data_IF_453144850837
#
_entry.id   IF_453144850837
#
_cell.length_a   1.000
_cell.length_b   1.000
_cell.length_c   1.000
_cell.angle_alpha   90.00
_cell.angle_beta   90.00
_cell.angle_gamma   90.00
#
_symmetry.space_group_name_H-M   'P 1'
#
loop_
_entity.id
_entity.type
_entity.pdbx_description
1 polymer ?
#
# COMPACT_ATOMS: atom_id res chain seq x y z
N UNK A 1 6.19 19.75 -22.38
CA UNK A 1 5.10 19.86 -21.90
C UNK A 1 4.89 18.79 -20.78
N UNK A 2 5.46 17.76 -20.50
CA UNK A 2 5.70 16.31 -19.37
C UNK A 2 6.16 16.94 -18.04
N UNK A 3 7.20 18.07 -18.45
CA UNK A 3 7.76 18.89 -17.27
C UNK A 3 7.19 19.69 -16.36
N UNK A 4 6.03 20.50 -17.05
CA UNK A 4 5.53 21.88 -16.82
C UNK A 4 3.99 20.62 -16.20
N UNK A 5 3.61 19.83 -16.47
CA UNK A 5 2.37 19.09 -16.09
C UNK A 5 2.79 18.49 -14.72
N UNK A 6 3.93 17.51 -14.83
CA UNK A 6 4.64 17.08 -13.44
C UNK A 6 4.77 18.29 -12.07
N UNK A 7 5.58 19.49 -13.05
CA UNK A 7 5.70 20.34 -11.79
C UNK A 7 4.06 20.69 -11.41
N UNK A 8 3.27 21.15 -12.13
CA UNK A 8 2.05 21.46 -11.46
C UNK A 8 1.34 20.39 -10.64
N UNK A 9 1.47 19.21 -11.20
CA UNK A 9 0.62 18.50 -10.18
C UNK A 9 1.82 17.52 -8.87
N UNK A 10 2.72 18.33 -8.78
CA UNK A 10 3.51 18.20 -7.68
C UNK A 10 3.34 19.22 -6.50
N UNK A 11 3.45 20.43 -7.34
CA UNK A 11 2.75 21.63 -6.32
C UNK A 11 1.56 21.46 -5.72
N UNK A 12 0.81 20.80 -6.56
CA UNK A 12 -1.11 20.25 -6.20
C UNK A 12 -0.49 19.38 -4.82
N UNK A 13 0.11 18.10 -5.34
CA UNK A 13 -0.12 16.89 -4.76
C UNK A 13 0.56 17.23 -2.98
N UNK A 14 1.39 17.93 -3.26
CA UNK A 14 2.48 18.48 -1.99
C UNK A 14 1.77 19.09 -0.94
N UNK A 15 1.02 20.15 -1.47
CA UNK A 15 0.20 21.30 -1.02
C UNK A 15 -1.01 20.73 -0.48
N UNK A 16 -1.61 20.05 -1.22
CA UNK A 16 -2.90 19.55 -0.93
C UNK A 16 -2.76 18.51 -0.07
N UNK A 17 -1.57 17.73 0.33
CA UNK A 17 -1.76 16.84 1.30
C UNK A 17 -0.99 17.60 2.91
N UNK A 18 -0.45 18.37 2.58
CA UNK A 18 0.03 19.54 3.59
C UNK A 18 -1.44 19.92 4.64
N UNK A 19 -2.03 20.74 3.61
CA UNK A 19 -3.41 21.63 3.54
C UNK A 19 -4.42 19.85 4.40
N UNK A 20 -3.93 18.43 3.77
CA UNK A 20 -4.94 17.78 4.45
C UNK A 20 -4.82 17.11 6.10
N UNK A 21 -3.41 17.17 6.24
CA UNK A 21 -2.59 16.76 7.47
C UNK A 21 -3.57 17.47 8.44
N UNK A 22 -4.33 18.93 8.36
CA UNK A 22 -4.77 19.26 9.57
C UNK A 22 -6.12 19.04 9.67
N UNK A 23 -7.39 18.67 8.93
CA UNK A 23 -8.58 18.14 9.20
C UNK A 23 -8.42 16.56 9.12
N UNK A 24 -7.24 15.87 9.26
CA UNK A 24 -7.40 14.44 9.56
C UNK A 24 -6.97 14.38 10.80
N UNK A 25 -5.49 14.85 11.36
CA UNK A 25 -5.77 15.34 12.66
C UNK A 25 -6.88 15.45 13.70
N UNK A 26 -7.32 16.31 12.90
CA UNK A 26 -8.61 16.98 14.00
C UNK A 26 -9.79 16.13 14.13
N UNK A 27 -9.73 14.69 13.07
CA UNK A 27 -10.61 13.97 12.97
C UNK A 27 -10.62 12.74 13.93
N UNK A 28 -9.45 12.54 14.74
CA UNK A 28 -9.03 11.68 15.23
C UNK A 28 -9.68 11.27 16.13
N UNK A 29 -10.30 12.16 17.00
CA UNK A 29 -11.80 11.92 18.10
C UNK A 29 -12.69 11.58 17.68
N UNK A 30 -13.45 11.15 16.29
CA UNK A 30 -14.31 10.41 15.75
C UNK A 30 -13.85 9.40 15.33
N UNK A 31 -13.04 8.85 15.43
CA UNK A 31 -12.52 7.70 14.77
C UNK A 31 -12.30 7.36 13.58
N UNK A 32 -11.75 6.17 13.34
CA UNK A 32 -10.91 6.06 12.14
C UNK A 32 -11.35 6.38 10.41
N UNK A 33 -12.78 5.66 10.80
CA UNK A 33 -13.63 5.61 9.26
C UNK A 33 -13.80 7.14 9.03
N UNK A 34 -14.19 8.07 10.06
CA UNK A 34 -14.15 9.96 9.45
C UNK A 34 -13.13 10.16 9.24
N UNK A 35 -11.82 10.05 9.39
CA UNK A 35 -10.16 10.75 8.63
C UNK A 35 -10.24 10.07 7.37
N UNK A 36 -10.62 8.70 7.26
CA UNK A 36 -10.72 7.52 6.32
C UNK A 36 -11.32 8.42 5.06
N UNK A 37 -12.64 8.79 5.23
CA UNK A 37 -13.39 9.29 4.47
C UNK A 37 -12.81 10.58 3.56
N UNK A 38 -12.07 11.62 4.74
CA UNK A 38 -11.21 12.45 4.24
C UNK A 38 -10.98 12.55 3.51
N UNK A 39 -9.69 11.40 3.46
CA UNK A 39 -8.48 10.92 2.71
C UNK A 39 -8.80 10.76 1.26
N UNK A 40 -9.72 9.61 1.86
CA UNK A 40 -10.84 9.48 0.14
C UNK A 40 -10.90 10.35 -0.78
N UNK A 41 -11.17 11.65 0.03
CA UNK A 41 -12.10 12.50 -1.42
C UNK A 41 -10.59 13.05 -1.61
N UNK A 42 -9.62 13.24 -0.82
CA UNK A 42 -8.36 13.88 -1.61
C UNK A 42 -8.01 12.90 -2.17
N UNK A 43 -8.04 11.91 -2.25
CA UNK A 43 -6.91 10.68 -3.09
C UNK A 43 -7.90 11.05 -4.57
N UNK A 44 -9.34 11.03 -4.49
CA UNK A 44 -9.76 11.01 -5.79
C UNK A 44 -9.66 12.38 -6.38
N UNK A 45 -9.64 13.97 -5.41
CA UNK A 45 -9.26 15.26 -6.21
C UNK A 45 -7.73 14.55 -6.84
N UNK A 46 -6.63 13.78 -6.01
CA UNK A 46 -5.34 13.33 -6.50
C UNK A 46 -5.55 12.56 -8.01
N UNK A 47 -6.23 11.88 -7.65
CA UNK A 47 -6.58 10.96 -9.45
C UNK A 47 -7.37 11.79 -10.17
N UNK A 48 -8.20 12.67 -10.33
CA UNK A 48 -8.51 13.33 -10.78
C UNK A 48 -7.96 14.29 -11.63
N UNK A 49 -6.45 15.10 -10.91
CA UNK A 49 -5.55 15.79 -11.21
C UNK A 49 -4.53 15.06 -12.03
N UNK A 50 -3.93 13.43 -11.74
CA UNK A 50 -3.47 12.80 -12.13
C UNK A 50 -4.05 12.68 -13.55
N UNK A 51 -4.88 12.51 -13.77
CA UNK A 51 -6.02 11.89 -14.84
C UNK A 51 -5.83 13.31 -15.94
N UNK A 52 -6.20 14.09 -15.60
CA UNK A 52 -6.68 15.69 -16.08
C UNK A 52 -5.25 16.03 -16.65
N UNK A 53 -4.18 16.47 -15.81
CA UNK A 53 -3.16 17.18 -16.16
C UNK A 53 -2.26 16.22 -16.55
N UNK A 54 -1.80 15.00 -15.79
CA UNK A 54 -1.00 14.17 -15.97
C UNK A 54 -1.49 13.04 -17.42
N UNK A 55 -2.50 13.01 -17.60
CA UNK A 55 -2.91 12.11 -18.84
C UNK A 55 -2.43 10.25 -18.18
N UNK A 56 -2.77 10.30 -16.43
CA UNK A 56 -2.40 9.24 -15.68
C UNK A 56 -3.46 8.40 -15.31
N UNK A 57 -4.24 7.36 -15.86
CA UNK A 57 -5.58 6.92 -15.31
C UNK A 57 -5.11 5.38 -15.08
N UNK A 58 -6.33 4.89 -14.42
CA UNK A 58 -5.98 3.39 -13.78
C UNK A 58 -7.43 2.26 -13.98
N UNK A 59 -7.08 1.77 -13.93
CA UNK A 59 -8.05 0.16 -13.97
C UNK A 59 -7.86 -0.79 -13.28
N UNK A 60 -9.19 -1.05 -12.76
CA UNK A 60 -9.11 -2.19 -11.45
C UNK A 60 -9.47 -3.36 -12.11
N UNK A 61 -8.53 -4.30 -12.25
CA UNK A 61 -9.49 -6.22 -12.31
C UNK A 61 -9.64 -6.52 -11.03
N UNK A 62 -10.08 -7.78 -11.12
CA UNK A 62 -10.34 -8.29 -9.67
C UNK A 62 -11.02 -7.99 -8.52
N UNK A 63 -11.60 -7.08 -8.46
CA UNK A 63 -12.45 -6.09 -7.12
C UNK A 63 -13.17 -7.18 -6.46
N UNK A 64 -14.05 -8.00 -7.25
CA UNK A 64 -14.81 -9.27 -6.80
C UNK A 64 -14.12 -10.38 -6.20
N UNK A 65 -12.80 -10.18 -6.22
CA UNK A 65 -12.17 -11.27 -5.08
C UNK A 65 -11.67 -10.64 -3.65
N UNK A 66 -12.02 -9.45 -3.34
CA UNK A 66 -12.27 -8.55 -2.46
C UNK A 66 -13.33 -9.47 -1.48
N UNK A 67 -13.33 -9.80 -0.29
CA UNK A 67 -14.12 -10.81 0.63
C UNK A 67 -15.02 -9.75 1.37
N UNK A 68 -16.04 -9.51 1.82
CA UNK A 68 -17.02 -8.76 2.35
C UNK A 68 -16.41 -8.89 3.86
N UNK A 69 -15.67 -9.90 4.25
CA UNK A 69 -14.99 -10.29 5.92
C UNK A 69 -13.74 -9.28 5.71
N UNK A 70 -12.93 -8.54 6.76
CA UNK A 70 -11.83 -8.18 6.85
C UNK A 70 -10.78 -9.15 6.69
N UNK A 71 -9.49 -8.70 5.81
CA UNK A 71 -8.33 -9.59 5.49
C UNK A 71 -7.00 -8.77 5.13
N UNK A 72 -6.07 -9.58 4.99
CA UNK A 72 -4.55 -8.57 4.75
C UNK A 72 -4.59 -8.52 3.11
N UNK A 73 -4.08 -7.13 3.09
CA UNK A 73 -3.90 -6.87 1.43
C UNK A 73 -2.27 -6.64 1.24
N UNK A 74 -2.21 -7.00 0.43
CA UNK A 74 -0.55 -7.51 -0.09
C UNK A 74 -0.28 -6.65 -1.44
N UNK A 75 0.04 -5.22 -0.61
CA UNK A 75 0.41 -4.69 -2.32
C UNK A 75 1.82 -4.85 -3.09
N UNK A 76 2.01 -5.00 -3.72
CA UNK A 76 3.27 -4.77 -4.91
C UNK A 76 3.83 -3.24 -4.40
N UNK A 77 4.80 -2.64 -3.96
CA UNK A 77 5.32 -1.61 -3.80
C UNK A 77 6.62 -0.83 -4.54
N UNK A 78 6.05 0.26 -5.41
CA UNK A 78 6.85 0.70 -6.64
C UNK A 78 6.80 2.24 -6.55
N UNK A 79 5.89 2.68 -6.53
CA UNK A 79 5.27 4.73 -6.28
C UNK A 79 4.49 5.16 -4.83
N UNK A 80 4.18 6.43 -5.24
CA UNK A 80 3.21 7.04 -3.94
C UNK A 80 2.29 6.90 -4.40
N UNK A 81 1.68 6.35 -5.80
CA UNK A 81 0.34 6.27 -5.95
C UNK A 81 -0.51 5.13 -5.33
N UNK A 82 0.22 3.74 -5.25
CA UNK A 82 -0.37 2.98 -4.72
C UNK A 82 -0.49 3.29 -3.15
N UNK A 83 0.19 4.20 -2.51
CA UNK A 83 -0.13 4.30 -1.05
C UNK A 83 -1.44 5.26 -0.84
N UNK A 84 -2.08 6.03 -1.85
CA UNK A 84 -3.13 6.31 -2.38
C UNK A 84 -4.15 5.04 -2.61
N UNK A 85 -3.71 4.47 -3.65
CA UNK A 85 -5.10 3.84 -4.05
C UNK A 85 -5.53 2.75 -3.34
N UNK A 86 -5.02 2.23 -2.52
CA UNK A 86 -5.35 1.10 -1.32
C UNK A 86 -6.17 1.79 -0.77
N UNK A 87 -6.97 3.33 -0.63
CA UNK A 87 -7.49 3.87 -0.35
C UNK A 87 -8.90 4.15 -0.33
N UNK A 88 -8.84 3.85 -2.14
CA UNK A 88 -10.48 4.02 -2.64
C UNK A 88 -10.59 2.32 -3.34
N UNK A 89 -9.67 1.20 -2.86
CA UNK A 89 -9.71 0.08 -4.32
C UNK A 89 -10.39 -0.98 -2.83
N UNK A 90 -10.01 -0.68 -1.47
CA UNK A 90 -10.06 -1.49 -0.16
C UNK A 90 -10.92 -0.73 0.57
N UNK A 91 -11.85 -1.72 1.64
CA UNK A 91 -12.28 -0.86 2.60
C UNK A 91 -10.94 -0.27 3.62
N UNK A 92 -12.21 0.22 4.62
CA UNK A 92 -11.03 0.92 5.51
C UNK A 92 -9.99 -0.33 6.24
N UNK A 93 -8.51 0.44 6.08
CA UNK A 93 -7.38 -0.32 6.62
C UNK A 93 -6.62 0.30 7.33
N UNK A 94 -5.88 -0.13 7.83
CA UNK A 94 -4.42 0.20 9.24
C UNK A 94 -3.33 -0.57 8.48
N UNK A 95 -2.63 0.32 7.92
CA UNK A 95 -1.06 0.38 7.46
C UNK A 95 -0.29 0.09 8.37
N UNK A 96 0.68 -1.24 7.70
CA UNK A 96 2.17 -1.25 8.20
C UNK A 96 2.78 -0.24 7.59
N UNK A 97 3.57 0.77 8.52
CA UNK A 97 4.02 1.53 8.13
C UNK A 97 5.72 1.95 8.85
N UNK A 98 6.64 2.44 8.45
CA UNK A 98 7.72 2.73 9.07
C UNK A 98 8.07 3.96 10.71
N UNK A 99 8.15 3.31 11.31
CA UNK A 99 7.55 3.92 12.51
C UNK A 99 8.38 5.32 12.45
N UNK A 100 9.35 5.74 11.76
CA UNK A 100 10.18 7.64 11.96
C UNK A 100 9.12 8.19 10.96
N UNK A 101 7.66 7.58 10.66
CA UNK A 101 6.95 8.62 9.72
C UNK A 101 5.72 9.23 10.83
N UNK A 102 5.86 8.49 11.99
CA UNK A 102 5.35 9.15 13.04
C UNK A 102 5.69 10.55 13.87
N UNK A 103 7.20 10.54 13.42
CA UNK A 103 7.93 11.90 14.01
C UNK A 103 8.04 13.23 13.06
N UNK A 104 7.28 12.76 11.47
CA UNK A 104 7.21 13.73 11.10
C UNK A 104 6.15 14.62 11.24
N UNK A 105 6.51 16.22 11.63
CA UNK A 105 5.62 16.87 11.72
C UNK A 105 4.10 17.02 11.19
N UNK A 106 3.20 17.29 11.69
CA UNK A 106 1.68 17.67 11.03
C UNK A 106 1.19 15.94 10.25
N UNK A 107 2.41 15.52 9.80
CA UNK A 107 2.08 13.95 8.62
C UNK A 107 1.70 12.50 9.92
N UNK A 108 2.78 12.64 11.05
CA UNK A 108 2.69 11.87 12.18
C UNK A 108 1.08 12.05 12.69
N UNK A 109 0.69 13.13 13.35
CA UNK A 109 -0.75 13.09 13.80
C UNK A 109 -1.45 12.68 12.81
N UNK A 110 -1.63 13.45 11.44
CA UNK A 110 -2.41 12.83 10.51
C UNK A 110 -2.53 11.42 10.68
N UNK A 111 -1.68 10.85 10.29
CA UNK A 111 -1.33 9.13 10.59
C UNK A 111 -1.59 8.41 11.65
N UNK A 112 -1.58 9.20 12.84
CA UNK A 112 -2.56 8.63 14.27
C UNK A 112 -3.93 8.23 13.87
N UNK A 113 -5.02 8.94 12.77
CA UNK A 113 -6.29 9.20 13.02
C UNK A 113 -6.81 7.52 12.24
N UNK A 114 -5.62 6.86 11.49
CA UNK A 114 -5.90 5.61 11.10
C UNK A 114 -5.38 4.76 11.81
N UNK A 115 -4.90 4.94 12.91
CA UNK A 115 -4.31 3.43 13.83
C UNK A 115 -3.47 2.74 12.88
N UNK A 116 -2.42 3.27 12.09
CA UNK A 116 -1.04 2.27 11.99
C UNK A 116 -0.60 1.44 12.52
N UNK A 117 -0.40 0.42 12.19
CA UNK A 117 0.84 -0.32 12.58
C UNK A 117 2.21 -0.24 12.43
N UNK A 118 2.59 1.18 13.24
CA UNK A 118 4.25 1.48 13.08
C UNK A 118 5.41 0.52 13.74
N UNK A 119 6.34 -0.03 12.62
CA UNK A 119 7.26 -0.88 12.77
C UNK A 119 8.40 -0.26 12.69
N UNK A 120 9.18 -0.66 13.86
CA UNK A 120 11.07 -0.58 13.35
C UNK A 120 11.32 -1.76 11.99
N UNK A 121 11.55 -1.43 11.05
CA UNK A 121 12.08 -2.40 10.01
C UNK A 121 13.53 -3.23 10.30
N UNK A 122 14.20 -2.08 11.04
CA UNK A 122 15.86 -3.03 11.39
C UNK A 122 15.52 -3.98 12.43
N UNK A 123 14.06 -3.63 13.29
CA UNK A 123 14.01 -4.72 14.73
C UNK A 123 13.45 -6.57 14.53
N UNK A 124 13.88 -6.71 12.99
CA UNK A 124 13.95 -8.13 12.68
C UNK A 124 12.44 -8.61 13.23
N UNK A 125 12.57 -10.14 14.48
CA UNK A 125 11.75 -10.42 15.15
C UNK A 125 10.67 -9.71 15.54
N UNK A 126 10.89 -8.33 16.58
CA UNK A 126 10.25 -7.87 17.00
C UNK A 126 9.20 -6.65 16.14
N UNK A 127 10.00 -6.69 14.59
CA UNK A 127 8.78 -6.02 13.71
C UNK A 127 7.46 -6.80 13.54
N UNK A 128 7.95 -8.11 13.04
CA UNK A 128 6.49 -9.73 12.71
C UNK A 128 6.20 -9.40 14.30
N UNK A 129 6.75 -9.23 15.43
CA UNK A 129 5.73 -9.93 16.72
C UNK A 129 4.84 -8.37 17.06
N UNK A 130 5.48 -6.89 16.61
CA UNK A 130 4.61 -6.07 16.71
C UNK A 130 3.19 -6.04 15.52
N UNK A 131 3.35 -6.14 14.16
CA UNK A 131 2.58 -6.79 13.33
C UNK A 131 1.80 -7.61 13.69
N UNK A 132 1.67 -8.80 14.43
CA UNK A 132 0.77 -10.08 14.80
C UNK A 132 0.04 -9.40 16.23
N UNK A 133 0.77 -8.31 16.77
CA UNK A 133 -0.18 -8.28 17.74
C UNK A 133 -1.00 -6.90 17.66
N UNK A 134 -0.34 -6.06 17.01
CA UNK A 134 -1.48 -4.90 16.51
C UNK A 134 -2.36 -5.30 15.15
N UNK A 135 -1.90 -5.82 14.57
CA UNK A 135 -2.89 -6.73 13.32
C UNK A 135 -4.05 -7.53 13.45
N UNK A 136 -3.82 -8.21 14.76
CA UNK A 136 -4.69 -8.74 15.44
C UNK A 136 -5.65 -8.02 15.96
N UNK A 137 -5.47 -6.93 16.31
CA UNK A 137 -6.22 -6.10 17.29
C UNK A 137 -7.52 -5.89 16.32
N UNK A 138 -6.66 -4.91 15.14
CA UNK A 138 -6.92 -4.25 14.10
C UNK A 138 -8.30 -5.07 13.18
N UNK A 139 -7.41 -6.59 12.81
CA UNK A 139 -8.80 -7.60 12.25
C UNK A 139 -9.77 -7.93 12.38
N UNK A 140 -9.65 -8.19 14.58
CA UNK A 140 -10.60 -9.16 14.77
C UNK A 140 -11.62 -8.32 15.68
N UNK A 141 -10.80 -7.47 16.40
CA UNK A 141 -11.60 -6.78 17.07
C UNK A 141 -12.46 -5.46 16.75
N UNK A 142 -11.75 -4.48 15.55
CA UNK A 142 -12.00 -3.39 14.93
C UNK A 142 -12.71 -3.70 13.57
N UNK A 143 -12.43 -4.84 12.99
CA UNK A 143 -12.87 -4.94 11.67
C UNK A 143 -12.00 -4.30 10.43
N UNK A 144 -10.88 -3.84 10.75
CA UNK A 144 -10.30 -3.38 9.72
C UNK A 144 -9.19 -4.05 9.26
N UNK A 145 -9.34 -3.67 7.62
CA UNK A 145 -8.05 -4.45 7.19
C UNK A 145 -6.90 -4.16 7.41
N UNK A 146 -6.20 -5.02 7.00
CA UNK A 146 -4.25 -4.69 7.00
C UNK A 146 -3.65 -4.75 6.10
N UNK A 147 -3.54 -3.17 5.31
CA UNK A 147 -2.41 -2.97 4.28
C UNK A 147 -0.93 -2.89 5.20
N UNK A 148 -0.21 -4.25 4.01
CA UNK A 148 0.76 -4.87 3.80
C UNK A 148 1.64 -4.42 2.65
N UNK A 149 2.74 -3.45 2.61
CA UNK A 149 4.08 -3.43 1.47
C UNK A 149 5.12 -4.61 2.24
N UNK A 150 4.69 -6.28 1.49
CA UNK A 150 5.61 -7.23 1.91
C UNK A 150 7.40 -7.04 1.15
N UNK A 151 7.76 -6.26 0.45
CA UNK A 151 8.75 -5.86 0.21
C UNK A 151 9.54 -5.23 1.08
N UNK A 152 8.67 -4.54 1.55
CA UNK A 152 9.50 -3.07 3.01
C UNK A 152 10.24 -2.09 2.48
N UNK A 153 10.10 -1.71 0.87
CA UNK A 153 10.07 -0.91 0.38
C UNK A 153 9.91 -0.69 -0.63
N UNK A 154 9.42 0.66 -1.87
CA UNK A 154 9.37 1.02 -3.00
C UNK A 154 10.05 0.38 -3.83
N UNK A 155 10.30 -0.84 -4.62
CA UNK A 155 11.09 -1.31 -5.50
C UNK A 155 11.34 -0.11 -6.92
N UNK A 156 12.38 -0.66 -7.67
CA UNK A 156 12.41 -0.21 -8.82
C UNK A 156 11.45 -0.81 -10.01
N UNK A 157 11.16 -0.33 -11.37
CA UNK A 157 10.33 -0.80 -12.21
C UNK A 157 11.05 -2.24 -12.29
N UNK A 158 10.96 -3.18 -13.08
CA UNK A 158 11.59 -4.17 -12.84
C UNK A 158 12.10 -4.95 -12.12
N UNK A 159 12.42 -4.91 -11.31
CA UNK A 159 12.86 -5.64 -9.80
C UNK A 159 11.54 -6.10 -8.71
N UNK A 160 12.34 -6.79 -7.88
CA UNK A 160 11.47 -7.66 -6.90
C UNK A 160 12.62 -7.37 -5.59
N UNK A 161 11.95 -7.88 -4.55
CA UNK A 161 13.01 -8.41 -3.30
C UNK A 161 11.97 -9.83 -2.38
N UNK A 162 12.58 -10.46 -2.03
CA UNK A 162 12.05 -11.30 -1.15
C UNK A 162 10.91 -10.83 0.16
N UNK A 163 9.49 -11.33 -0.11
CA UNK A 163 8.87 -10.87 0.68
C UNK A 163 9.22 -11.32 2.34
N UNK A 164 8.47 -10.00 2.95
CA UNK A 164 8.71 -10.07 4.78
C UNK A 164 7.66 -10.84 4.94
N UNK A 165 7.79 -11.97 5.93
CA UNK A 165 6.79 -13.23 6.76
C UNK A 165 5.38 -12.31 7.59
N UNK A 166 5.99 -11.37 7.60
CA UNK A 166 4.93 -10.42 9.02
C UNK A 166 3.11 -10.50 8.54
N UNK A 167 2.67 -10.76 7.06
CA UNK A 167 1.65 -11.00 6.84
C UNK A 167 0.97 -12.39 6.66
N UNK A 168 2.10 -12.91 6.45
CA UNK A 168 1.61 -14.40 6.16
C UNK A 168 1.34 -15.39 7.86
N UNK A 169 2.49 -14.68 8.58
CA UNK A 169 2.27 -15.05 10.28
C UNK A 169 0.75 -14.25 10.69
N UNK A 170 0.88 -13.35 10.10
CA UNK A 170 -0.58 -12.86 10.69
C UNK A 170 -2.07 -13.32 10.32
N UNK A 171 -1.59 -13.43 9.03
CA UNK A 171 -3.04 -14.62 8.43
C UNK A 171 -2.79 -15.93 9.25
N UNK A 172 -2.24 -16.73 9.33
CA UNK A 172 -1.66 -18.00 10.10
C UNK A 172 -2.46 -17.63 11.28
N UNK A 173 -2.44 -16.73 12.00
CA UNK A 173 -2.08 -16.64 13.87
C UNK A 173 -4.01 -16.41 13.36
N UNK A 174 -4.49 -15.92 12.36
CA UNK A 174 -6.16 -14.85 12.73
C UNK A 174 -6.73 -15.64 11.89
N UNK A 175 -6.31 -16.70 11.04
CA UNK A 175 -7.66 -17.19 9.87
C UNK A 175 -8.18 -16.42 9.04
N UNK A 176 -7.82 -14.89 8.70
CA UNK A 176 -7.82 -14.06 7.83
C UNK A 176 -7.23 -14.49 6.57
N UNK A 177 -7.77 -14.05 5.39
CA UNK A 177 -7.50 -14.04 4.01
C UNK A 177 -6.20 -13.33 3.74
N UNK A 178 -5.50 -13.22 2.71
CA UNK A 178 -4.42 -12.57 2.25
C UNK A 178 -4.94 -12.69 0.92
N UNK A 179 -5.18 -11.07 0.21
CA UNK A 179 -5.46 -10.86 -0.89
C UNK A 179 -4.37 -9.92 -1.52
N UNK A 180 -3.47 -10.39 -2.45
CA UNK A 180 -2.42 -10.18 -3.30
C UNK A 180 -2.97 -9.01 -4.30
N UNK A 181 -2.12 -7.85 -4.33
CA UNK A 181 -2.23 -6.76 -5.65
C UNK A 181 -1.05 -6.80 -6.22
N UNK A 182 -1.04 -6.72 -7.50
CA UNK A 182 -0.03 -6.20 -8.30
C UNK A 182 -0.54 -5.05 -8.93
N UNK A 183 0.60 -3.92 -9.37
CA UNK A 183 0.01 -2.76 -9.70
C UNK A 183 1.31 -2.53 -10.87
N UNK A 184 1.36 -1.86 -11.81
CA UNK A 184 2.36 -1.36 -12.40
C UNK A 184 2.31 0.47 -12.48
N UNK A 185 1.94 0.92 -11.57
CA UNK A 185 2.32 2.26 -10.94
C UNK A 185 3.76 2.93 -11.32
N UNK A 186 4.41 1.96 -11.29
CA UNK A 186 5.98 2.23 -11.21
C UNK A 186 6.56 2.56 -12.58
N UNK A 187 5.95 2.39 -13.82
CA UNK A 187 6.18 2.80 -14.78
C UNK A 187 5.86 4.01 -15.26
N UNK A 188 5.06 4.65 -14.66
CA UNK A 188 4.11 5.97 -14.46
C UNK A 188 4.69 7.22 -13.76
N UNK A 189 4.61 6.58 -12.36
CA UNK A 189 5.32 7.58 -11.35
C UNK A 189 6.24 6.55 -10.67
N UNK A 190 7.38 6.42 -10.73
CA UNK A 190 8.77 6.17 -10.33
C UNK A 190 8.90 6.31 -8.59
N UNK A 191 9.29 5.72 -7.68
CA UNK A 191 9.87 6.05 -6.70
C UNK A 191 10.43 7.89 -6.73
N UNK A 192 10.09 8.43 -5.54
CA UNK A 192 11.05 9.55 -5.66
C UNK A 192 10.85 10.37 -7.07
N UNK A 193 10.39 10.18 -7.73
CA UNK A 193 10.40 10.63 -9.77
C UNK A 193 10.02 11.87 -9.63
N UNK A 194 10.32 12.97 -10.22
CA UNK A 194 9.68 14.34 -10.45
C UNK A 194 8.85 14.19 -11.53
N UNK A 195 8.93 13.78 -12.68
CA UNK A 195 8.48 13.29 -13.30
C UNK A 195 6.95 11.90 -13.58
N UNK A 196 5.84 12.59 -14.38
CA UNK A 196 4.95 11.63 -14.20
C UNK A 196 4.52 11.20 -15.43
N UNK A 197 4.45 10.22 -15.94
CA UNK A 197 4.28 9.54 -17.72
C UNK A 197 3.35 9.44 -17.92
N UNK A 198 2.57 9.80 -19.27
CA UNK A 198 1.15 9.64 -19.18
C UNK A 198 0.57 8.08 -19.48
N UNK A 199 -0.25 7.52 -19.52
CA UNK A 199 -0.69 5.91 -19.60
C UNK A 199 -1.70 5.88 -18.41
N UNK A 200 -2.11 4.14 -19.08
CA UNK A 200 -2.78 3.38 -17.57
C UNK A 200 -2.54 2.91 -16.68
N UNK A 201 -2.65 3.34 -15.59
CA UNK A 201 -2.17 1.81 -14.14
C UNK A 201 -3.00 0.80 -14.31
N UNK A 202 -2.96 -0.57 -14.61
CA UNK A 202 -3.16 -1.76 -14.40
C UNK A 202 -3.21 -1.96 -12.81
N UNK A 203 -4.29 -2.27 -12.44
CA UNK A 203 -4.25 -3.07 -10.82
C UNK A 203 -5.06 -4.71 -10.96
N UNK A 204 -4.79 -4.90 -10.65
CA UNK A 204 -4.99 -6.82 -10.46
C UNK A 204 -5.06 -7.16 -9.14
N UNK A 205 -6.35 -7.86 -8.74
CA UNK A 205 -6.75 -8.16 -7.55
C UNK A 205 -6.62 -9.52 -7.45
N UNK A 206 -5.86 -10.20 -6.72
CA UNK A 206 -6.13 -11.59 -7.19
C UNK A 206 -7.00 -12.53 -5.87
N UNK A 207 -6.91 -13.39 -6.16
CA UNK A 207 -8.35 -14.31 -5.37
C UNK A 207 -7.25 -14.65 -3.82
N UNK A 208 -8.31 -14.69 -3.06
CA UNK A 208 -8.02 -14.43 -1.49
C UNK A 208 -7.32 -15.87 -0.82
N UNK A 209 -6.17 -15.71 -0.30
CA UNK A 209 -5.45 -16.73 0.20
C UNK A 209 -5.57 -16.97 1.78
N UNK A 210 -5.41 -17.82 1.70
CA UNK A 210 -6.06 -18.52 3.47
C UNK A 210 -4.51 -19.36 3.73
N UNK A 211 -4.39 -19.03 5.06
CA UNK A 211 -3.15 -19.63 5.67
C UNK A 211 -3.12 -20.42 7.18
N UNK A 212 -4.03 -20.44 7.46
CA UNK A 212 -4.85 -21.17 8.65
C UNK A 212 -4.41 -22.87 8.13
N UNK A 213 -3.30 -23.20 9.50
CA UNK A 213 -2.55 -24.77 9.15
C UNK A 213 -1.59 -24.49 8.66
N UNK A 214 -1.03 -23.75 7.38
CA UNK A 214 0.05 -23.51 6.31
C UNK A 214 1.35 -23.11 6.97
N UNK A 215 2.30 -22.97 6.86
CA UNK A 215 3.75 -22.82 6.92
C UNK A 215 3.47 -21.26 6.31
N UNK A 216 3.64 -20.34 7.24
CA UNK A 216 3.78 -19.13 6.76
C UNK A 216 4.82 -18.56 5.34
N UNK A 217 5.88 -19.17 5.19
CA UNK A 217 6.65 -19.74 4.09
C UNK A 217 6.33 -19.80 2.70
N UNK A 218 5.51 -20.67 3.01
CA UNK A 218 4.76 -21.30 1.78
C UNK A 218 2.98 -20.28 1.39
N UNK A 219 2.83 -20.26 1.99
CA UNK A 219 1.77 -18.51 2.02
C UNK A 219 2.48 -17.70 1.33
N UNK A 220 2.97 -17.24 2.00
CA UNK A 220 3.97 -15.68 1.00
C UNK A 220 4.65 -16.15 -0.05
N UNK A 221 5.20 -17.36 -0.63
CA UNK A 221 6.08 -18.03 -1.60
C UNK A 221 5.01 -17.56 -3.09
N UNK A 222 3.68 -18.19 -2.71
CA UNK A 222 2.37 -18.39 -3.51
C UNK A 222 1.97 -17.07 -3.90
N UNK A 223 1.85 -16.18 -2.77
CA UNK A 223 1.26 -14.75 -2.81
C UNK A 223 2.55 -14.34 -3.94
N UNK A 224 3.57 -14.10 -3.30
CA UNK A 224 5.12 -13.46 -4.47
C UNK A 224 4.58 -13.98 -5.76
N UNK A 225 5.01 -15.38 -5.80
CA UNK A 225 4.90 -16.07 -7.38
C UNK A 225 3.45 -15.56 -8.37
N UNK A 226 2.37 -15.59 -7.44
CA UNK A 226 1.30 -15.09 -8.24
C UNK A 226 1.71 -13.59 -8.29
N UNK A 227 1.95 -12.36 -7.49
CA UNK A 227 2.19 -10.87 -8.13
C UNK A 227 2.87 -10.50 -9.17
N UNK A 228 4.20 -11.73 -8.99
CA UNK A 228 5.03 -11.55 -9.59
C UNK A 228 4.84 -11.96 -10.91
N UNK A 229 3.99 -13.03 -11.40
CA UNK A 229 3.30 -13.51 -12.47
C UNK A 229 2.47 -12.09 -13.50
N UNK A 230 1.87 -11.81 -12.26
CA UNK A 230 1.10 -10.52 -12.70
C UNK A 230 1.50 -10.08 -13.28
N UNK A 231 3.18 -9.41 -12.79
CA UNK A 231 3.75 -7.98 -12.91
C UNK A 231 4.20 -8.03 -14.23
N UNK A 232 4.89 -9.50 -14.61
CA UNK A 232 5.24 -9.68 -15.95
C UNK A 232 4.33 -9.14 -17.53
N UNK A 233 2.83 -9.69 -16.72
CA UNK A 233 1.90 -9.51 -17.95
C UNK A 233 1.36 -7.94 -18.04
N UNK A 234 1.69 -6.97 -16.85
CA UNK A 234 0.87 -5.70 -16.54
C UNK A 234 2.27 -4.22 -17.22
N UNK A 235 3.57 -5.02 -16.94
CA UNK A 235 4.41 -3.94 -16.56
C UNK A 235 5.48 -4.24 -17.45
N UNK A 236 5.56 -3.50 -19.06
CA UNK A 236 6.44 -4.25 -19.89
C UNK A 236 7.90 -3.93 -19.54
N UNK A 237 8.81 -4.65 -19.93
CA UNK A 237 10.15 -5.15 -19.53
C UNK A 237 10.39 -5.58 -17.92
N UNK A 238 9.04 -6.08 -17.65
CA UNK A 238 9.29 -6.39 -16.14
C UNK A 238 10.64 -7.55 -16.04
N UNK A 239 11.55 -7.90 -15.69
CA UNK A 239 12.33 -9.01 -15.26
C UNK A 239 11.97 -9.47 -14.15
N UNK A 240 11.88 -9.33 -13.01
CA UNK A 240 11.65 -9.32 -11.90
C UNK A 240 12.58 -9.81 -11.03
N UNK A 241 14.19 -8.84 -11.56
CA UNK A 241 15.08 -9.11 -11.31
C UNK A 241 15.31 -9.18 -9.43
N UNK A 242 15.71 -10.11 -8.47
CA UNK A 242 15.33 -10.07 -6.96
C UNK A 242 16.83 -9.50 -6.93
N UNK A 243 16.24 -8.28 -5.85
CA UNK A 243 17.64 -6.72 -5.28
C UNK A 243 17.52 -7.63 -3.71
N UNK A 244 18.93 -8.23 -3.53
CA UNK A 244 19.52 -8.22 -2.05
C UNK A 244 18.93 -6.97 -0.90
N UNK A 245 18.48 -7.45 0.30
CA UNK A 245 18.70 -6.45 1.21
C UNK A 245 19.52 -6.02 1.61
N UNK A 246 20.14 -4.77 1.00
CA UNK A 246 21.61 -3.58 1.58
C UNK A 246 22.12 -4.17 2.69
N UNK A 247 22.72 -4.87 3.24
CA UNK A 247 23.41 -5.20 4.46
C UNK A 247 23.43 -3.16 5.03
N UNK A 248 22.84 -2.92 5.98
CA UNK A 248 23.07 -1.67 6.45
C UNK A 248 23.42 -1.96 7.96
#
# INVERSE_FOLDING_TARGET
MLFVRSLLFNIFFIGSAALLCVPVALSAPFGPHFGYRVAVAWVRANFWMLKHLCRIDYRVQGRENIPAECGIAYWKHQSAWETMAQLVVFPTQAWVLKHELMWVPLLGQALMAFEPIAVNRKAGRSAVQQVLRVGTLRLMQEGLWVSIFPEGTRMPPGTTRRYGLSGAVLANATGKPIVPVAHNAGDFWRRNAFMKYPGTIQVRVGKPVYGRDRPPEEVNAEIQQWIEAQMKEISPGYAGIVLEKRRT
#
